data_IF_365684878689
#
_entry.id   IF_365684878689
#
_cell.length_a   1.000
_cell.length_b   1.000
_cell.length_c   1.000
_cell.angle_alpha   90.00
_cell.angle_beta   90.00
_cell.angle_gamma   90.00
#
_symmetry.space_group_name_H-M   'P 1'
#
loop_
_entity.id
_entity.type
_entity.pdbx_description
1 polymer ?
#
# COMPACT_ATOMS: atom_id res chain seq x y z
N UNK A 1 -14.06 -6.44 7.49
CA UNK A 1 -13.28 -5.78 6.25
C UNK A 1 -12.79 -6.79 5.31
N UNK A 2 -12.82 -6.52 4.20
CA UNK A 2 -12.46 -7.38 2.93
C UNK A 2 -11.06 -6.58 2.46
N UNK A 3 -10.27 -7.42 1.68
CA UNK A 3 -9.02 -8.11 1.67
C UNK A 3 -8.63 -6.54 0.54
N UNK A 4 -9.74 -6.10 0.10
CA UNK A 4 -9.39 -4.88 -1.03
C UNK A 4 -8.77 -3.61 0.04
N UNK A 5 -9.62 -3.66 0.98
CA UNK A 5 -9.89 -2.49 1.74
C UNK A 5 -8.70 -2.44 2.54
N UNK A 6 -8.03 -3.86 3.44
CA UNK A 6 -7.33 -3.89 4.11
C UNK A 6 -5.86 -4.08 3.16
N UNK A 7 -5.96 -4.13 1.96
CA UNK A 7 -4.73 -3.65 1.07
C UNK A 7 -4.54 -2.08 1.11
N UNK A 8 -6.20 -1.82 0.50
CA UNK A 8 -5.75 -0.11 0.53
C UNK A 8 -5.53 0.59 1.46
N UNK A 9 -5.93 0.45 2.96
CA UNK A 9 -5.07 0.60 3.67
C UNK A 9 -3.79 1.16 4.01
N UNK A 10 -3.10 -0.26 3.74
CA UNK A 10 -2.01 -0.85 3.77
C UNK A 10 -0.77 0.02 2.83
N UNK A 11 -1.12 0.26 1.50
CA UNK A 11 -0.69 1.01 0.59
C UNK A 11 -0.50 2.26 1.05
N UNK A 12 -1.71 3.05 1.44
CA UNK A 12 -1.25 4.07 2.00
C UNK A 12 -0.55 4.45 3.07
N UNK A 13 -0.73 3.38 4.01
CA UNK A 13 0.23 3.48 4.93
C UNK A 13 1.45 3.33 4.97
N UNK A 14 2.23 2.60 3.79
CA UNK A 14 3.67 2.61 3.90
C UNK A 14 3.80 4.10 2.81
N UNK A 15 2.96 4.54 2.29
CA UNK A 15 3.43 5.61 0.73
C UNK A 15 3.45 6.69 2.11
N UNK A 16 2.32 6.70 2.92
CA UNK A 16 2.96 7.81 4.21
C UNK A 16 4.20 7.89 4.61
N UNK A 17 4.36 6.89 5.23
CA UNK A 17 5.92 6.38 6.03
C UNK A 17 6.74 6.63 5.52
N UNK A 18 6.85 6.29 4.12
CA UNK A 18 8.13 6.64 3.60
C UNK A 18 7.93 8.05 2.58
N UNK A 19 6.89 8.72 3.34
CA UNK A 19 6.32 10.60 2.28
C UNK A 19 6.68 10.44 0.93
N UNK A 20 6.28 9.72 0.19
CA UNK A 20 6.19 9.26 -1.25
C UNK A 20 4.70 10.07 -1.40
N UNK A 21 4.81 10.20 -2.64
CA UNK A 21 3.79 10.82 -3.41
C UNK A 21 3.31 9.83 -4.08
N UNK A 22 1.87 8.94 -5.05
CA UNK A 22 1.45 8.29 -5.35
C UNK A 22 2.06 7.33 -6.40
N UNK A 23 2.17 8.77 -7.13
CA UNK A 23 3.20 8.84 -8.41
C UNK A 23 4.65 7.52 -7.85
N UNK A 24 5.18 8.29 -6.87
CA UNK A 24 6.72 7.66 -6.76
C UNK A 24 6.52 6.26 -5.93
N UNK A 25 5.54 6.25 -5.08
CA UNK A 25 5.23 4.92 -4.26
C UNK A 25 4.92 4.19 -5.69
N UNK A 26 4.33 4.44 -6.84
CA UNK A 26 3.80 3.12 -7.86
C UNK A 26 4.99 3.35 -8.67
N UNK A 27 6.24 3.73 -8.73
CA UNK A 27 7.48 3.91 -9.18
C UNK A 27 8.08 2.50 -8.33
N UNK A 28 8.06 2.93 -7.47
CA UNK A 28 9.21 2.06 -6.21
C UNK A 28 8.36 0.92 -6.16
N UNK A 29 6.97 0.26 -5.96
CA UNK A 29 6.49 -0.94 -5.94
C UNK A 29 6.33 -1.55 -7.53
N UNK A 30 6.34 -0.74 -8.24
CA UNK A 30 6.55 -1.27 -9.69
C UNK A 30 5.10 -1.65 -10.76
N UNK A 31 4.16 -0.55 -10.28
CA UNK A 31 2.95 -0.46 -10.87
C UNK A 31 3.10 0.61 -11.81
N UNK A 32 1.55 0.96 -12.20
CA UNK A 32 1.23 2.24 -12.87
C UNK A 32 0.70 3.05 -12.25
N UNK A 33 0.94 4.33 -11.97
CA UNK A 33 0.08 5.06 -11.26
C UNK A 33 -1.24 4.67 -11.20
N UNK A 34 -2.31 4.40 -12.27
CA UNK A 34 -3.79 4.40 -12.65
C UNK A 34 -3.97 2.76 -12.04
N UNK A 35 -3.28 1.90 -11.99
CA UNK A 35 -3.15 0.84 -11.17
C UNK A 35 -3.24 0.99 -9.28
N UNK A 36 -2.27 2.02 -9.15
CA UNK A 36 -2.00 2.14 -7.89
C UNK A 36 -3.31 2.37 -7.29
N UNK A 37 -3.86 3.90 -8.23
CA UNK A 37 -5.11 4.52 -7.91
C UNK A 37 -5.99 3.22 -7.60
N UNK A 38 -6.07 2.73 -8.11
CA UNK A 38 -7.31 2.07 -8.40
C UNK A 38 -7.39 0.93 -7.55
N UNK A 39 -5.98 0.18 -6.62
CA UNK A 39 -6.01 -0.40 -5.42
C UNK A 39 -6.36 0.46 -4.70
N UNK A 40 -6.05 1.52 -4.25
CA UNK A 40 -6.60 2.25 -3.09
C UNK A 40 -7.55 2.93 -3.18
N UNK A 41 -8.74 2.49 -4.41
CA UNK A 41 -9.80 3.13 -4.02
C UNK A 41 -10.87 1.67 -4.14
N UNK A 42 -10.19 0.71 -3.82
CA UNK A 42 -10.63 -0.65 -3.96
C UNK A 42 -10.91 -1.16 -4.51
N UNK A 43 -11.03 -0.53 -5.87
CA UNK A 43 -11.49 -1.01 -7.67
C UNK A 43 -11.18 -2.28 -8.08
N UNK A 44 -10.03 -2.72 -7.58
CA UNK A 44 -9.34 -4.32 -7.99
C UNK A 44 -8.72 -5.05 -7.33
N UNK A 45 -8.94 -6.65 -7.88
CA UNK A 45 -8.05 -7.20 -6.84
C UNK A 45 -7.13 -7.40 -7.34
N UNK A 46 -6.08 -8.11 -6.48
CA UNK A 46 -4.83 -8.21 -6.80
C UNK A 46 -4.01 -9.55 -6.62
N UNK A 47 -3.57 -10.34 -7.09
CA UNK A 47 -2.47 -11.65 -6.78
C UNK A 47 -2.12 -11.47 -5.48
N UNK A 48 -2.04 -12.88 -5.20
CA UNK A 48 -0.92 -12.65 -3.97
C UNK A 48 0.72 -12.36 -4.59
N UNK A 49 0.76 -13.37 -5.91
CA UNK A 49 2.84 -12.90 -6.29
C UNK A 49 2.75 -11.60 -6.78
N UNK A 50 1.72 -10.43 -6.77
CA UNK A 50 1.64 -9.10 -6.99
C UNK A 50 2.22 -8.73 -5.80
N UNK A 51 1.48 -9.16 -4.94
CA UNK A 51 1.42 -8.39 -3.49
C UNK A 51 3.51 -8.79 -3.44
N UNK A 52 3.78 -9.95 -3.35
CA UNK A 52 4.88 -10.66 -3.24
C UNK A 52 6.38 -9.52 -4.10
N UNK A 53 5.94 -9.08 -4.85
CA UNK A 53 6.60 -8.54 -5.81
C UNK A 53 6.81 -7.18 -4.86
N UNK A 54 5.49 -6.83 -4.50
CA UNK A 54 5.76 -5.26 -4.24
C UNK A 54 6.25 -5.34 -2.64
N UNK A 55 5.92 -6.05 -2.14
CA UNK A 55 6.89 -6.35 -0.60
C UNK A 55 8.23 -6.25 -1.34
N UNK A 56 9.11 -7.12 -2.00
CA UNK A 56 10.35 -6.97 -2.47
C UNK A 56 11.09 -6.26 -3.01
N UNK A 57 10.06 -5.27 -3.61
CA UNK A 57 10.44 -4.09 -4.63
C UNK A 57 10.67 -2.43 -3.49
N UNK A 58 9.62 -2.43 -2.10
CA UNK A 58 9.63 -1.84 -1.44
C UNK A 58 10.69 -2.33 -0.34
N UNK A 59 10.69 -3.36 0.14
CA UNK A 59 11.50 -3.67 1.04
C UNK A 59 13.25 -3.23 0.39
N UNK A 60 13.68 -3.01 -0.93
CA UNK A 60 14.81 -3.10 -1.69
C UNK A 60 15.14 -1.16 -1.52
N UNK A 61 13.72 -0.84 -1.46
CA UNK A 61 13.88 0.77 -1.71
C UNK A 61 14.10 1.41 -0.25
N UNK A 62 13.38 0.69 0.68
CA UNK A 62 13.58 1.05 2.13
C UNK A 62 14.90 0.75 2.91
N UNK A 63 15.13 -0.10 2.64
CA UNK A 63 16.45 -1.42 3.20
C UNK A 63 15.78 -1.78 4.86
N UNK A 64 14.41 -1.99 4.79
CA UNK A 64 13.89 -2.63 5.66
C UNK A 64 12.95 -4.15 5.26
N UNK A 65 13.09 -5.04 5.90
CA UNK A 65 12.63 -5.98 6.01
C UNK A 65 11.10 -5.88 5.72
N UNK A 66 9.98 -5.63 4.36
CA UNK A 66 8.75 -5.68 3.97
C UNK A 66 8.49 -7.17 3.62
N UNK A 67 7.32 -7.89 4.72
CA UNK A 67 6.94 -9.14 4.07
C UNK A 67 5.29 -8.63 3.32
N UNK A 68 5.17 -9.84 2.11
CA UNK A 68 3.95 -9.38 2.07
C UNK A 68 2.82 -9.55 2.74
N UNK A 69 3.46 -10.29 3.91
CA UNK A 69 1.76 -10.35 4.85
C UNK A 69 1.70 -8.62 5.26
N UNK A 70 2.38 -8.05 5.38
CA UNK A 70 2.44 -6.68 5.98
C UNK A 70 1.34 -5.83 5.38
N UNK A 71 1.37 -6.08 3.79
CA UNK A 71 0.39 -5.44 3.01
C UNK A 71 -1.10 -5.97 3.31
N UNK A 72 -1.17 -6.88 4.17
CA UNK A 72 -2.53 -7.83 4.64
C UNK A 72 -2.79 -7.52 6.39
N UNK A 73 -2.35 -6.87 6.67
CA UNK A 73 -2.39 -6.56 7.98
C UNK A 73 -2.88 -6.09 8.33
N UNK A 74 -4.15 -6.32 9.06
CA UNK A 74 -5.48 -5.77 9.52
C UNK A 74 -5.32 -5.34 10.58
N UNK A 75 -4.48 -3.90 11.16
CA UNK A 75 -4.28 -3.18 12.20
C UNK A 75 -5.05 -1.96 12.27
N UNK A 76 -5.79 -2.00 13.19
CA UNK A 76 -7.03 -1.16 13.41
C UNK A 76 -6.78 0.35 13.86
N UNK A 77 -5.03 0.68 13.75
CA UNK A 77 -4.13 1.61 14.76
C UNK A 77 -4.12 2.14 13.16
N UNK A 78 -3.96 1.67 12.08
CA UNK A 78 -3.20 2.22 10.85
C UNK A 78 -4.19 2.13 9.96
N UNK A 79 -5.41 2.05 10.46
CA UNK A 79 -6.93 1.68 9.46
C UNK A 79 -7.20 3.68 10.35
N UNK A 80 -7.25 3.54 10.99
CA UNK A 80 -7.72 4.90 12.01
C UNK A 80 -6.70 5.94 11.86
N UNK A 81 -5.66 5.32 12.00
CA UNK A 81 -4.76 7.16 11.20
C UNK A 81 -4.48 7.39 10.43
N UNK A 82 -4.55 6.62 9.48
CA UNK A 82 -3.95 7.23 7.87
C UNK A 82 -5.46 7.29 7.02
N UNK A 83 -6.83 7.15 7.21
CA UNK A 83 -7.72 7.25 7.04
C UNK A 83 -7.85 9.15 7.22
N UNK A 84 -8.00 9.22 8.75
CA UNK A 84 -7.85 10.49 9.24
C UNK A 84 -7.31 11.52 8.42
N UNK A 85 -5.55 11.18 8.53
CA UNK A 85 -4.56 12.08 7.62
C UNK A 85 -5.31 11.88 5.94
N UNK A 86 -5.70 10.98 5.41
CA UNK A 86 -6.25 11.34 3.85
C UNK A 86 -7.57 12.35 4.04
N UNK A 87 -8.34 12.23 4.90
CA UNK A 87 -9.58 12.99 4.87
C UNK A 87 -8.85 14.56 5.22
N UNK A 88 -7.78 15.03 5.97
CA UNK A 88 -7.45 15.97 5.75
C UNK A 88 -6.83 17.18 4.81
N UNK A 89 -6.95 16.04 4.29
CA UNK A 89 -6.09 16.40 2.73
C UNK A 89 -7.50 17.32 1.48
#
# INVERSE_FOLDING_TARGET
MNLKEILSVNLRYYRKIYNLSQEKFAEVIGTSLSHLNKMEQQKVDVKLSTITKYANNLSKFSKENIEPIDFLNNDKSRITNYSRIDEKK
#
